data_IF_697627404479
#
_entry.id   IF_697627404479
#
_cell.length_a   1.000
_cell.length_b   1.000
_cell.length_c   1.000
_cell.angle_alpha   90.00
_cell.angle_beta   90.00
_cell.angle_gamma   90.00
#
_symmetry.space_group_name_H-M   'P 1'
#
loop_
_entity.id
_entity.type
_entity.pdbx_description
1 polymer ?
#
# COMPACT_ATOMS: atom_id res chain seq x y z
N UNK A 1 -12.80 21.23 -10.17
CA UNK A 1 -12.67 22.59 -11.23
C UNK A 1 -11.18 22.99 -10.65
N UNK A 2 -9.95 23.19 -11.77
CA UNK A 2 -9.73 22.51 -12.34
C UNK A 2 -8.49 22.35 -12.30
N UNK A 3 -7.91 21.46 -11.94
CA UNK A 3 -6.36 20.30 -12.05
C UNK A 3 -5.96 20.29 -14.01
N UNK A 4 -4.94 21.34 -13.98
CA UNK A 4 -3.92 21.28 -15.31
C UNK A 4 -2.54 21.76 -15.22
N UNK A 5 -1.87 19.85 -15.24
CA UNK A 5 -0.86 19.79 -15.78
C UNK A 5 0.24 20.87 -16.61
N UNK A 6 1.17 20.44 -15.83
CA UNK A 6 2.60 21.55 -15.99
C UNK A 6 3.75 20.63 -16.41
N UNK A 7 3.13 19.35 -16.68
CA UNK A 7 4.28 18.46 -17.65
C UNK A 7 4.32 18.36 -19.37
N UNK A 8 4.17 19.11 -19.28
CA UNK A 8 4.62 19.60 -21.10
C UNK A 8 5.43 20.25 -21.80
N UNK A 9 6.66 21.21 -20.98
CA UNK A 9 7.09 22.30 -21.48
C UNK A 9 9.16 21.76 -21.44
N UNK A 10 9.33 20.46 -21.19
CA UNK A 10 10.44 20.27 -21.68
C UNK A 10 10.54 19.05 -22.46
N UNK A 11 9.79 18.70 -22.96
CA UNK A 11 9.54 17.27 -24.27
C UNK A 11 9.18 17.62 -25.56
N UNK A 12 10.14 18.79 -25.79
CA UNK A 12 10.17 19.22 -27.66
C UNK A 12 11.00 20.00 -28.01
N UNK A 13 11.88 19.69 -28.15
CA UNK A 13 13.35 19.99 -28.47
C UNK A 13 14.68 19.18 -29.14
N UNK A 14 14.50 17.67 -28.81
CA UNK A 14 14.72 16.99 -29.33
C UNK A 14 14.52 15.45 -30.77
N UNK A 15 13.41 16.21 -31.30
CA UNK A 15 12.88 15.21 -32.73
C UNK A 15 13.14 16.22 -33.93
N UNK A 16 13.98 16.12 -34.70
CA UNK A 16 13.93 16.26 -35.89
C UNK A 16 15.77 16.79 -36.17
N UNK A 17 16.70 15.63 -36.20
CA UNK A 17 17.70 15.71 -36.69
C UNK A 17 18.01 15.72 -38.30
N UNK A 18 17.35 16.58 -38.92
CA UNK A 18 17.28 16.83 -40.15
C UNK A 18 17.31 18.49 -40.61
N UNK A 19 17.89 19.29 -39.58
CA UNK A 19 18.11 20.65 -39.96
C UNK A 19 19.42 20.92 -39.66
N UNK A 20 20.45 20.75 -40.23
CA UNK A 20 21.78 21.03 -40.19
C UNK A 20 22.49 21.31 -41.37
N UNK A 21 21.35 21.78 -42.36
CA UNK A 21 21.87 22.70 -43.37
C UNK A 21 22.17 24.13 -43.45
N UNK A 22 21.73 25.13 -41.69
CA UNK A 22 21.29 26.53 -42.44
C UNK A 22 22.49 27.41 -41.62
N UNK A 23 23.54 26.65 -40.94
CA UNK A 23 24.07 27.85 -39.93
C UNK A 23 25.68 27.82 -40.95
N UNK A 24 26.02 27.87 -42.10
CA UNK A 24 26.99 28.52 -43.17
C UNK A 24 27.36 29.32 -43.20
N UNK A 25 26.45 30.59 -43.13
CA UNK A 25 26.55 32.13 -43.03
C UNK A 25 26.63 33.04 -42.15
N UNK A 26 27.66 33.12 -41.35
CA UNK A 26 28.25 34.35 -40.58
C UNK A 26 28.97 33.61 -39.80
N UNK A 27 30.43 33.67 -40.57
CA UNK A 27 31.82 33.64 -39.81
C UNK A 27 32.57 34.74 -40.47
N UNK A 28 32.52 36.09 -40.22
CA UNK A 28 33.26 36.99 -40.14
C UNK A 28 33.61 37.84 -38.93
N UNK A 29 35.16 38.43 -38.27
CA UNK A 29 35.37 38.94 -37.17
C UNK A 29 34.53 38.88 -36.16
N UNK A 30 35.08 37.96 -35.59
CA UNK A 30 35.27 38.21 -33.62
C UNK A 30 36.10 37.30 -32.82
N UNK A 31 36.68 37.65 -32.28
CA UNK A 31 37.24 36.91 -31.47
C UNK A 31 37.24 35.34 -30.61
N UNK A 32 37.53 34.43 -30.93
CA UNK A 32 37.47 33.22 -30.46
C UNK A 32 37.68 33.00 -29.41
N UNK A 33 36.99 33.50 -28.22
CA UNK A 33 36.83 33.51 -26.69
C UNK A 33 36.22 31.70 -26.79
N UNK A 34 37.12 30.84 -26.60
CA UNK A 34 36.88 29.22 -26.24
C UNK A 34 35.47 29.86 -24.57
N UNK A 35 34.28 30.31 -25.08
CA UNK A 35 33.45 30.16 -24.04
C UNK A 35 32.89 28.98 -23.58
N UNK A 36 33.92 28.38 -22.55
CA UNK A 36 33.81 27.13 -21.46
C UNK A 36 34.20 27.96 -20.00
N UNK A 37 33.43 27.14 -19.55
CA UNK A 37 33.43 27.60 -18.02
C UNK A 37 34.61 27.59 -17.40
N UNK A 38 35.57 28.38 -16.28
CA UNK A 38 36.55 28.20 -15.78
C UNK A 38 36.90 27.35 -15.22
N UNK A 39 35.55 26.02 -14.94
CA UNK A 39 35.95 24.58 -14.39
C UNK A 39 36.33 23.54 -15.77
N UNK A 40 35.69 24.42 -17.08
CA UNK A 40 36.34 23.34 -18.31
C UNK A 40 37.11 23.82 -18.26
N UNK A 41 37.58 25.38 -18.36
CA UNK A 41 39.55 25.38 -18.67
C UNK A 41 40.68 24.79 -17.76
N UNK A 42 39.93 24.55 -16.83
CA UNK A 42 41.45 23.92 -15.91
C UNK A 42 41.24 22.45 -16.12
N UNK A 43 39.94 22.05 -16.29
CA UNK A 43 39.88 20.45 -16.78
C UNK A 43 40.25 20.20 -18.16
N UNK A 44 40.35 21.00 -19.01
CA UNK A 44 41.72 20.91 -20.24
C UNK A 44 43.06 21.20 -19.88
N UNK A 45 43.42 22.38 -18.78
CA UNK A 45 44.52 22.82 -18.45
C UNK A 45 45.08 21.35 -17.40
N UNK A 46 44.17 20.68 -16.97
CA UNK A 46 45.00 19.33 -16.16
C UNK A 46 45.51 17.96 -17.04
N UNK A 47 44.42 17.85 -17.64
CA UNK A 47 44.90 16.69 -19.48
C UNK A 47 45.88 17.31 -20.20
N UNK A 48 46.29 18.51 -19.93
CA UNK A 48 47.08 19.16 -21.56
C UNK A 48 46.52 19.49 -22.72
N UNK A 49 45.05 19.49 -23.03
CA UNK A 49 44.75 19.77 -24.67
C UNK A 49 44.75 21.02 -24.28
N UNK A 50 45.83 21.28 -25.21
CA UNK A 50 46.35 23.24 -25.42
C UNK A 50 45.41 23.47 -26.77
N UNK A 51 45.76 24.52 -27.05
CA UNK A 51 45.26 25.45 -28.47
C UNK A 51 45.96 24.74 -29.75
N UNK A 52 47.03 24.58 -29.24
CA UNK A 52 48.55 23.85 -30.16
C UNK A 52 47.96 21.95 -30.55
N UNK A 53 47.28 21.46 -29.59
CA UNK A 53 46.99 20.02 -29.74
C UNK A 53 45.68 20.21 -30.95
N UNK A 54 44.65 21.29 -30.59
CA UNK A 54 43.31 21.06 -31.31
C UNK A 54 43.58 21.65 -32.76
N UNK A 55 44.72 22.73 -32.85
CA UNK A 55 45.14 23.62 -34.20
C UNK A 55 46.15 22.19 -34.96
N UNK A 56 46.81 20.84 -34.41
CA UNK A 56 46.98 20.17 -34.89
C UNK A 56 46.00 19.26 -35.47
N UNK A 57 45.18 18.63 -34.53
CA UNK A 57 44.23 17.57 -35.20
C UNK A 57 43.68 18.62 -36.44
N UNK A 58 42.85 20.03 -36.03
CA UNK A 58 42.39 20.61 -37.69
C UNK A 58 43.13 20.48 -38.83
N UNK A 59 44.39 20.59 -38.30
CA UNK A 59 45.61 20.94 -39.82
C UNK A 59 45.83 19.66 -40.41
N UNK A 60 45.20 18.34 -39.53
CA UNK A 60 45.17 17.02 -40.32
C UNK A 60 44.06 16.52 -40.49
N UNK A 61 42.91 17.40 -40.51
CA UNK A 61 41.41 16.88 -40.97
C UNK A 61 41.45 16.31 -42.21
N UNK A 62 41.95 16.84 -43.48
CA UNK A 62 41.78 16.03 -44.35
C UNK A 62 42.58 14.61 -44.18
N UNK A 63 43.71 14.42 -43.69
CA UNK A 63 44.21 12.78 -43.45
C UNK A 63 43.14 12.29 -42.33
N UNK A 64 42.56 12.37 -41.17
CA UNK A 64 41.08 11.87 -40.73
C UNK A 64 40.01 11.79 -41.59
N UNK A 65 39.27 12.81 -42.60
CA UNK A 65 38.58 12.30 -43.65
C UNK A 65 39.47 11.31 -44.36
N UNK A 66 40.61 11.31 -45.04
CA UNK A 66 40.41 9.80 -45.97
C UNK A 66 40.32 8.78 -45.00
N UNK A 67 40.78 8.79 -43.78
CA UNK A 67 40.75 7.43 -42.93
C UNK A 67 39.41 6.86 -41.96
N UNK A 68 38.72 7.98 -42.17
CA UNK A 68 37.18 7.57 -41.32
C UNK A 68 36.65 6.25 -41.45
N UNK A 69 36.61 6.40 -42.88
CA UNK A 69 35.75 5.17 -43.14
C UNK A 69 36.25 4.12 -42.90
N UNK A 70 37.61 3.39 -42.76
CA UNK A 70 38.36 2.31 -42.46
C UNK A 70 38.15 2.60 -40.87
N UNK A 71 38.74 3.50 -40.06
CA UNK A 71 38.68 3.44 -39.04
C UNK A 71 37.14 3.09 -38.30
N UNK A 72 36.11 3.41 -38.79
CA UNK A 72 34.65 2.99 -38.08
C UNK A 72 34.31 1.82 -38.58
N UNK A 73 34.94 1.21 -39.98
CA UNK A 73 34.33 0.31 -40.60
C UNK A 73 35.35 -1.22 -39.27
N UNK A 74 36.89 -1.03 -39.25
CA UNK A 74 37.37 -1.59 -37.81
C UNK A 74 36.73 -1.81 -36.91
N UNK A 75 36.14 -0.42 -36.20
CA UNK A 75 35.49 -0.42 -34.91
C UNK A 75 34.17 -1.21 -35.05
N UNK A 76 32.98 -1.05 -36.20
CA UNK A 76 32.12 -2.04 -36.22
C UNK A 76 32.45 -3.26 -36.40
N UNK A 77 33.69 -3.71 -36.76
CA UNK A 77 34.01 -5.38 -36.79
C UNK A 77 34.23 -5.76 -35.55
N UNK A 78 35.08 -5.25 -35.14
CA UNK A 78 35.89 -5.54 -33.32
C UNK A 78 34.41 -5.45 -32.45
N UNK A 79 33.43 -4.39 -32.51
CA UNK A 79 31.75 -4.57 -31.84
C UNK A 79 30.99 -5.49 -32.06
N UNK A 80 31.07 -6.05 -33.89
CA UNK A 80 30.52 -6.69 -33.89
C UNK A 80 30.79 -8.52 -33.42
N UNK A 81 31.65 -8.56 -32.61
CA UNK A 81 32.18 -9.56 -32.30
C UNK A 81 31.92 -9.76 -30.54
N UNK A 82 30.94 -8.95 -30.04
CA UNK A 82 30.26 -8.88 -29.06
C UNK A 82 28.78 -8.96 -29.05
N UNK A 83 28.16 -10.40 -28.36
CA UNK A 83 27.22 -10.77 -29.15
C UNK A 83 26.12 -9.86 -28.41
N UNK A 84 26.70 -9.49 -26.75
CA UNK A 84 25.54 -8.01 -26.30
C UNK A 84 25.58 -7.18 -26.83
N UNK A 85 26.76 -6.51 -27.54
CA UNK A 85 26.80 -5.32 -27.76
C UNK A 85 26.20 -5.22 -29.74
N UNK A 86 26.20 -6.39 -30.24
CA UNK A 86 25.49 -6.54 -31.61
C UNK A 86 23.82 -6.44 -31.38
N UNK A 87 23.59 -7.02 -30.55
CA UNK A 87 22.11 -6.97 -30.24
C UNK A 87 21.35 -5.92 -29.51
N UNK A 88 22.10 -5.33 -28.56
CA UNK A 88 21.90 -3.90 -28.29
C UNK A 88 21.79 -2.97 -29.28
N UNK A 89 22.66 -2.97 -30.55
CA UNK A 89 22.70 -2.14 -31.65
C UNK A 89 21.50 -2.67 -32.64
N UNK A 90 21.22 -3.76 -32.77
CA UNK A 90 20.04 -4.09 -33.77
C UNK A 90 18.80 -3.78 -32.62
N UNK A 91 19.02 -4.31 -31.55
CA UNK A 91 17.52 -3.64 -31.00
C UNK A 91 16.99 -1.98 -31.21
N UNK A 92 18.00 -0.68 -30.89
CA UNK A 92 18.12 0.92 -30.91
C UNK A 92 18.14 1.39 -32.38
N UNK A 93 18.99 0.84 -33.23
CA UNK A 93 19.98 1.18 -34.73
C UNK A 93 20.32 -0.21 -35.86
N UNK A 94 20.76 0.35 -36.73
CA UNK A 94 21.93 -0.64 -37.79
C UNK A 94 23.25 -0.06 -37.58
N UNK A 95 23.87 -0.97 -37.49
CA UNK A 95 25.46 -0.95 -38.20
C UNK A 95 25.81 0.70 -39.17
N UNK A 96 24.84 0.18 -40.49
CA UNK A 96 25.03 1.55 -41.51
C UNK A 96 25.03 2.74 -40.67
N UNK A 97 23.77 2.54 -40.22
CA UNK A 97 23.48 3.78 -39.99
C UNK A 97 24.34 4.60 -38.51
N UNK A 98 24.72 3.76 -38.06
CA UNK A 98 25.98 3.61 -36.84
C UNK A 98 26.94 4.22 -37.14
N UNK A 99 27.38 3.81 -38.55
CA UNK A 99 28.56 4.17 -38.97
C UNK A 99 28.54 5.35 -39.77
N UNK A 100 27.70 6.18 -40.30
CA UNK A 100 27.54 7.49 -40.60
C UNK A 100 27.64 8.48 -39.06
N UNK A 101 27.27 8.52 -38.15
CA UNK A 101 26.97 9.12 -37.38
C UNK A 101 28.35 8.81 -36.63
N UNK A 102 29.27 7.75 -36.78
CA UNK A 102 29.97 7.51 -35.64
C UNK A 102 31.62 8.30 -36.52
N UNK A 103 31.09 8.40 -37.94
CA UNK A 103 32.31 8.98 -38.94
C UNK A 103 32.19 10.58 -38.64
N UNK A 104 31.15 10.84 -38.42
CA UNK A 104 30.53 12.44 -38.09
C UNK A 104 30.84 12.51 -36.94
N UNK A 105 30.91 12.05 -35.84
CA UNK A 105 31.61 12.28 -34.39
C UNK A 105 33.14 12.46 -33.86
N UNK A 106 33.80 11.07 -35.48
CA UNK A 106 35.20 11.56 -35.14
C UNK A 106 35.43 12.23 -35.91
N UNK A 107 34.94 13.05 -36.94
CA UNK A 107 35.86 13.84 -37.66
C UNK A 107 35.29 15.40 -36.58
N UNK A 108 34.25 15.53 -36.04
CA UNK A 108 34.49 16.40 -35.05
C UNK A 108 35.21 16.69 -34.11
N UNK A 109 36.53 15.61 -33.63
CA UNK A 109 37.42 15.87 -32.91
C UNK A 109 38.38 16.58 -33.51
N UNK A 110 38.52 17.00 -34.99
CA UNK A 110 38.89 17.54 -35.67
C UNK A 110 38.81 19.02 -36.46
N UNK A 111 37.58 19.07 -35.31
CA UNK A 111 37.22 20.96 -35.76
C UNK A 111 37.66 21.89 -35.43
N UNK A 112 38.74 21.63 -34.44
CA UNK A 112 40.06 22.72 -33.76
C UNK A 112 39.37 23.22 -32.43
N UNK A 113 37.64 23.13 -32.06
CA UNK A 113 37.57 23.83 -31.52
C UNK A 113 36.66 23.39 -30.32
N UNK A 114 37.10 23.76 -28.83
CA UNK A 114 35.90 23.09 -27.67
C UNK A 114 35.69 24.19 -27.31
N UNK A 115 33.80 24.24 -27.43
CA UNK A 115 33.19 25.04 -26.82
C UNK A 115 32.11 24.35 -26.14
N UNK A 116 31.12 24.98 -25.25
CA UNK A 116 30.20 24.58 -24.28
C UNK A 116 29.48 23.84 -25.48
N UNK A 117 28.96 24.00 -26.65
CA UNK A 117 28.25 23.12 -27.56
C UNK A 117 28.73 21.56 -27.70
N UNK A 118 30.06 22.19 -28.33
CA UNK A 118 31.03 21.14 -28.32
C UNK A 118 30.77 19.56 -27.04
N UNK A 119 30.79 20.34 -26.03
CA UNK A 119 30.41 20.31 -24.57
C UNK A 119 29.27 18.96 -24.37
N UNK A 120 28.66 19.89 -24.27
CA UNK A 120 26.97 20.05 -24.18
C UNK A 120 26.68 19.04 -25.44
N UNK A 121 27.10 18.51 -26.86
CA UNK A 121 26.52 17.49 -27.69
C UNK A 121 27.36 15.83 -26.64
N UNK A 122 28.63 16.23 -26.32
CA UNK A 122 29.43 14.91 -25.75
C UNK A 122 28.29 14.49 -24.87
N UNK A 123 27.93 15.36 -23.57
CA UNK A 123 27.39 14.91 -22.46
C UNK A 123 26.14 13.90 -22.96
N UNK A 124 25.20 14.81 -24.32
CA UNK A 124 24.19 14.38 -24.73
C UNK A 124 23.98 12.80 -25.21
N UNK A 125 25.27 12.32 -25.85
CA UNK A 125 25.67 11.22 -26.52
C UNK A 125 26.21 10.35 -25.55
N UNK A 126 26.71 10.52 -24.07
CA UNK A 126 27.09 10.00 -22.96
C UNK A 126 25.39 9.35 -22.63
N UNK A 127 24.49 10.76 -22.37
CA UNK A 127 23.19 9.92 -21.93
C UNK A 127 22.55 9.55 -22.60
N UNK A 128 22.39 9.27 -23.92
CA UNK A 128 22.11 8.51 -24.94
C UNK A 128 22.34 7.15 -24.58
N UNK A 129 23.54 6.55 -24.47
CA UNK A 129 24.46 5.40 -24.52
C UNK A 129 24.03 4.73 -22.82
N UNK A 130 24.10 5.81 -21.83
CA UNK A 130 23.43 5.53 -20.45
C UNK A 130 21.85 5.39 -20.35
N UNK A 131 21.02 5.41 -21.09
CA UNK A 131 19.92 5.38 -21.51
C UNK A 131 19.32 3.68 -21.96
N UNK A 132 20.26 3.39 -23.33
CA UNK A 132 20.15 2.37 -24.23
C UNK A 132 20.45 0.86 -23.10
N UNK A 133 21.63 1.30 -22.05
CA UNK A 133 21.93 0.65 -21.01
C UNK A 133 23.46 0.08 -21.61
N UNK A 134 24.44 0.59 -22.37
CA UNK A 134 25.34 0.71 -22.78
C UNK A 134 26.41 0.78 -21.47
N UNK A 135 27.00 -0.16 -20.69
CA UNK A 135 27.86 -0.04 -19.84
C UNK A 135 29.22 1.00 -20.09
N UNK A 136 29.16 1.34 -18.84
CA UNK A 136 30.52 2.78 -18.74
C UNK A 136 31.72 1.50 -19.02
N UNK A 137 32.13 0.26 -18.86
CA UNK A 137 33.40 -0.80 -18.92
C UNK A 137 33.32 -0.59 -20.82
N UNK A 138 32.19 -1.01 -21.69
CA UNK A 138 32.35 -1.17 -22.98
C UNK A 138 32.14 0.52 -23.47
N UNK A 139 32.01 1.38 -22.98
CA UNK A 139 31.88 2.95 -23.79
C UNK A 139 33.68 3.26 -23.09
N UNK A 140 34.18 3.38 -22.36
CA UNK A 140 35.68 3.52 -22.26
C UNK A 140 36.00 2.71 -22.98
N UNK A 141 36.19 1.09 -22.96
CA UNK A 141 36.91 0.44 -23.83
C UNK A 141 37.01 0.89 -25.33
N UNK A 142 36.10 1.60 -25.89
CA UNK A 142 35.87 2.07 -26.86
C UNK A 142 37.07 2.74 -27.72
N UNK A 143 37.38 3.59 -26.86
CA UNK A 143 38.69 4.92 -27.07
C UNK A 143 40.05 3.83 -27.00
N UNK A 144 40.35 3.31 -26.36
CA UNK A 144 41.16 2.23 -26.59
C UNK A 144 41.30 1.77 -27.83
N UNK A 145 39.96 1.13 -28.03
CA UNK A 145 39.86 0.55 -29.47
C UNK A 145 39.99 1.16 -30.72
N UNK A 146 39.41 2.76 -30.82
CA UNK A 146 39.45 3.33 -31.51
C UNK A 146 41.71 3.78 -31.91
N UNK A 147 42.30 4.17 -30.62
CA UNK A 147 43.37 4.63 -30.73
C UNK A 147 44.54 3.73 -31.46
N UNK A 148 43.90 2.15 -30.90
CA UNK A 148 44.95 0.80 -31.75
C UNK A 148 44.47 1.19 -33.28
N UNK A 149 43.12 1.16 -33.89
CA UNK A 149 42.81 1.16 -34.70
C UNK A 149 43.74 2.64 -35.78
N UNK A 150 43.77 3.77 -34.93
CA UNK A 150 44.27 4.77 -35.73
C UNK A 150 45.70 4.68 -35.51
N UNK A 151 46.20 4.58 -34.31
CA UNK A 151 47.86 4.24 -34.63
C UNK A 151 47.90 3.51 -35.37
N UNK A 152 47.60 2.33 -36.34
CA UNK A 152 47.65 1.47 -37.05
C UNK A 152 47.59 2.24 -38.65
N UNK A 153 46.70 2.95 -38.44
CA UNK A 153 46.59 3.43 -39.83
C UNK A 153 47.29 4.44 -39.99
N UNK A 154 47.71 5.83 -39.05
CA UNK A 154 47.96 6.83 -39.25
C UNK A 154 50.27 6.70 -39.48
N UNK A 155 50.41 5.61 -38.96
CA UNK A 155 51.62 4.94 -38.97
C UNK A 155 52.34 4.94 -40.41
N UNK A 156 50.75 4.34 -41.21
CA UNK A 156 50.88 4.36 -42.91
C UNK A 156 50.89 5.22 -43.58
N UNK A 157 50.24 6.14 -43.08
CA UNK A 157 49.45 7.88 -43.63
C UNK A 157 50.28 9.01 -43.53
N UNK A 158 50.46 8.88 -42.15
CA UNK A 158 51.49 10.02 -41.56
C UNK A 158 52.64 10.09 -40.48
N UNK A 159 54.20 8.62 -41.70
CA UNK A 159 54.67 8.16 -40.59
C UNK A 159 55.73 9.30 -39.89
N UNK A 160 55.79 10.04 -40.13
CA UNK A 160 56.78 11.01 -39.61
C UNK A 160 55.81 12.21 -38.65
N UNK A 161 54.64 12.45 -38.59
CA UNK A 161 54.05 13.03 -37.64
C UNK A 161 52.66 12.12 -36.65
N UNK A 162 52.43 11.03 -37.11
CA UNK A 162 51.64 10.20 -36.35
C UNK A 162 51.53 10.06 -34.80
N UNK A 163 52.59 9.97 -33.70
CA UNK A 163 52.59 10.23 -32.73
C UNK A 163 52.11 11.34 -32.04
N UNK A 164 52.37 12.62 -32.96
CA UNK A 164 51.66 13.75 -32.45
C UNK A 164 50.28 13.61 -32.58
N UNK A 165 49.76 13.51 -34.03
CA UNK A 165 48.61 13.19 -34.12
C UNK A 165 48.01 12.30 -33.10
N UNK A 166 48.02 10.90 -33.07
CA UNK A 166 47.60 10.34 -31.86
C UNK A 166 47.60 10.50 -29.83
N UNK A 167 49.20 11.25 -29.81
CA UNK A 167 48.81 12.43 -28.25
C UNK A 167 47.77 13.43 -28.18
N UNK A 168 47.84 14.15 -29.12
CA UNK A 168 46.47 14.93 -28.99
C UNK A 168 45.27 14.13 -29.35
N UNK A 169 44.95 13.16 -30.07
CA UNK A 169 43.87 12.72 -30.08
C UNK A 169 43.38 11.61 -28.86
N UNK A 170 44.77 11.11 -28.32
CA UNK A 170 44.26 10.63 -26.96
C UNK A 170 44.15 11.52 -25.88
N UNK A 171 44.48 12.65 -25.96
CA UNK A 171 44.11 13.58 -25.13
C UNK A 171 42.24 14.61 -25.23
N UNK A 172 42.11 14.65 -26.84
CA UNK A 172 40.92 14.29 -27.03
C UNK A 172 39.48 13.20 -26.13
N UNK A 173 39.90 12.44 -26.18
CA UNK A 173 39.02 11.07 -25.86
C UNK A 173 39.25 10.89 -24.29
N UNK A 174 40.55 11.62 -23.58
CA UNK A 174 40.40 11.68 -22.36
C UNK A 174 39.63 12.67 -21.76
N UNK A 175 39.31 13.66 -22.62
CA UNK A 175 38.45 14.61 -22.57
C UNK A 175 36.85 14.01 -22.22
N UNK A 176 36.79 13.60 -23.56
CA UNK A 176 35.56 12.95 -24.35
C UNK A 176 35.05 11.82 -23.34
N UNK A 177 36.07 11.08 -22.72
CA UNK A 177 35.76 9.94 -21.16
C UNK A 177 35.05 11.02 -20.35
N UNK A 178 36.07 11.58 -19.66
CA UNK A 178 35.28 12.59 -18.62
C UNK A 178 34.04 12.76 -18.61
N UNK A 179 33.59 13.73 -19.91
CA UNK A 179 32.46 14.14 -20.05
C UNK A 179 31.02 13.39 -20.01
N UNK A 180 31.09 11.86 -20.73
CA UNK A 180 30.40 10.97 -20.26
C UNK A 180 30.29 10.10 -19.59
N UNK A 181 31.45 9.70 -18.57
CA UNK A 181 31.44 9.50 -17.10
C UNK A 181 30.80 10.70 -16.69
N UNK A 182 30.57 11.94 -16.68
CA UNK A 182 29.85 12.76 -16.01
C UNK A 182 28.54 12.63 -16.32
N UNK A 183 28.03 12.40 -17.60
CA UNK A 183 26.44 12.42 -17.73
C UNK A 183 26.53 10.81 -17.21
N UNK A 184 26.65 9.65 -17.28
CA UNK A 184 26.90 8.52 -15.89
C UNK A 184 26.20 9.05 -14.95
N UNK A 185 26.98 9.67 -14.15
CA UNK A 185 27.27 9.75 -13.35
C UNK A 185 25.86 10.94 -11.99
N UNK A 186 25.40 11.53 -13.29
CA UNK A 186 24.37 12.56 -12.77
C UNK A 186 23.11 11.47 -13.50
N UNK A 187 22.74 10.68 -13.94
CA UNK A 187 22.19 9.97 -13.88
C UNK A 187 21.58 9.00 -12.40
N UNK A 188 22.49 8.31 -12.25
CA UNK A 188 22.96 7.94 -11.05
C UNK A 188 22.76 8.93 -10.26
N UNK A 189 23.14 9.96 -9.72
CA UNK A 189 22.29 10.63 -8.91
C UNK A 189 21.20 11.12 -8.83
N UNK A 190 20.48 11.20 -9.74
CA UNK A 190 19.25 11.58 -10.24
C UNK A 190 18.44 10.38 -10.15
N UNK A 191 18.62 8.90 -9.46
CA UNK A 191 18.09 7.91 -9.54
C UNK A 191 18.29 7.81 -8.15
N UNK A 192 19.12 8.24 -7.36
CA UNK A 192 19.33 8.08 -6.18
C UNK A 192 18.90 9.04 -5.61
N UNK A 193 18.83 10.01 -5.73
CA UNK A 193 17.70 11.36 -5.17
C UNK A 193 16.07 11.06 -5.39
N UNK A 194 15.66 10.30 -6.33
CA UNK A 194 14.48 9.75 -6.46
C UNK A 194 13.98 8.67 -5.81
N UNK A 195 15.01 7.49 -5.31
CA UNK A 195 14.92 6.28 -4.41
C UNK A 195 14.63 7.26 -2.66
N UNK A 196 14.80 8.10 -2.58
CA UNK A 196 15.39 8.78 -1.22
C UNK A 196 14.37 9.63 -1.22
N UNK A 197 13.58 9.85 -1.89
CA UNK A 197 12.75 11.07 -1.81
C UNK A 197 11.07 10.04 -1.82
N UNK A 198 11.39 8.85 -3.05
CA UNK A 198 10.37 7.47 -2.51
C UNK A 198 10.57 6.89 -1.01
N UNK A 199 11.44 6.77 -0.53
CA UNK A 199 12.05 6.32 0.97
C UNK A 199 11.37 7.05 1.97
N UNK A 200 11.49 8.77 1.86
CA UNK A 200 10.74 9.60 2.12
C UNK A 200 9.83 9.55 2.90
N UNK A 201 8.68 9.50 1.45
CA UNK A 201 7.08 9.07 1.43
C UNK A 201 6.87 7.95 1.80
N UNK A 202 7.64 6.91 2.16
CA UNK A 202 7.09 5.90 2.17
C UNK A 202 6.95 5.56 4.21
N UNK A 203 8.25 6.42 4.76
CA UNK A 203 8.42 6.37 5.82
C UNK A 203 7.17 7.35 6.31
N UNK A 204 7.14 8.18 6.00
CA UNK A 204 5.57 9.38 6.53
C UNK A 204 4.63 8.29 6.58
N UNK A 205 4.39 7.82 5.25
CA UNK A 205 3.18 6.39 5.33
C UNK A 205 2.95 5.73 5.98
N UNK A 206 3.84 5.30 6.46
CA UNK A 206 4.28 3.93 8.06
C UNK A 206 3.73 5.21 9.25
N UNK A 207 4.80 5.75 9.28
CA UNK A 207 4.49 6.90 10.41
C UNK A 207 2.86 7.47 10.49
N UNK A 208 2.18 7.37 9.47
CA UNK A 208 0.82 7.80 9.72
C UNK A 208 -0.29 6.97 9.57
N UNK A 209 0.10 5.67 9.26
CA UNK A 209 -0.85 4.15 9.50
C UNK A 209 -0.74 3.65 11.33
N UNK A 210 0.98 4.05 11.61
CA UNK A 210 1.28 3.81 12.92
C UNK A 210 -0.05 3.89 13.82
N UNK A 211 -0.20 5.89 13.53
CA UNK A 211 -1.07 6.62 14.45
C UNK A 211 -2.26 6.16 14.51
N UNK A 212 -2.61 5.80 12.95
CA UNK A 212 -3.77 5.64 12.86
C UNK A 212 -4.30 4.53 13.46
N UNK A 213 -3.36 3.35 13.86
CA UNK A 213 -3.25 1.95 14.40
C UNK A 213 -3.04 2.31 15.91
N UNK A 214 -2.56 2.79 16.26
CA UNK A 214 -2.69 3.22 18.10
C UNK A 214 -3.78 4.20 18.37
N UNK A 215 -4.59 4.89 17.66
CA UNK A 215 -6.15 5.22 17.65
C UNK A 215 -6.94 3.90 18.11
N UNK A 216 -6.92 3.19 16.57
CA UNK A 216 -8.05 2.27 17.08
C UNK A 216 -7.27 1.23 18.10
N UNK A 217 -6.95 1.32 18.21
CA UNK A 217 -6.44 0.12 19.51
C UNK A 217 -6.84 0.79 20.87
N UNK A 218 -6.63 1.85 21.23
CA UNK A 218 -7.42 2.51 22.09
C UNK A 218 -8.89 2.60 21.92
N UNK A 219 -9.20 3.17 21.05
CA UNK A 219 -10.79 2.65 20.76
C UNK A 219 -11.19 1.27 20.85
N UNK A 220 -10.61 0.35 20.15
CA UNK A 220 -10.43 -1.18 20.69
C UNK A 220 -10.97 -1.56 22.56
N UNK A 221 -9.71 -0.99 22.80
CA UNK A 221 -9.73 -1.25 24.29
C UNK A 221 -11.01 -0.88 25.17
N UNK A 222 -11.07 0.27 24.74
CA UNK A 222 -12.61 1.09 25.80
C UNK A 222 -13.80 0.26 25.12
N UNK A 223 -14.08 -0.11 24.14
CA UNK A 223 -15.09 -0.65 23.14
C UNK A 223 -15.13 -1.52 24.20
N UNK A 224 -13.63 -3.29 24.23
CA UNK A 224 -14.06 -4.00 25.23
C UNK A 224 -14.48 -4.25 26.82
N UNK A 225 -13.82 -3.26 27.33
CA UNK A 225 -14.02 -2.76 28.67
C UNK A 225 -15.53 -2.46 28.58
N UNK A 226 -16.21 -1.46 27.99
CA UNK A 226 -17.29 -1.36 27.69
C UNK A 226 -18.49 -2.33 27.78
N UNK A 227 -18.10 -3.21 27.08
CA UNK A 227 -19.08 -4.63 26.40
C UNK A 227 -18.83 -5.36 27.84
N UNK A 228 -17.60 -5.78 28.36
CA UNK A 228 -17.28 -6.61 29.64
C UNK A 228 -18.30 -5.73 30.97
N UNK A 229 -18.62 -4.92 30.84
CA UNK A 229 -19.49 -4.22 31.98
C UNK A 229 -20.52 -4.54 31.67
N UNK A 230 -21.08 -3.76 30.42
CA UNK A 230 -22.50 -4.28 29.92
C UNK A 230 -22.96 -6.00 30.11
N UNK A 231 -21.74 -6.44 29.68
CA UNK A 231 -22.27 -8.08 29.82
C UNK A 231 -22.10 -8.67 31.17
N UNK A 232 -21.29 -8.29 32.40
CA UNK A 232 -21.64 -8.28 33.88
C UNK A 232 -22.88 -7.86 34.14
N UNK A 233 -23.18 -6.80 33.77
CA UNK A 233 -24.17 -5.94 34.61
C UNK A 233 -25.49 -7.33 34.22
N UNK A 234 -25.46 -7.52 32.79
CA UNK A 234 -26.68 -7.97 32.27
C UNK A 234 -26.65 -9.28 32.69
N UNK A 235 -25.52 -10.36 33.18
CA UNK A 235 -25.49 -11.72 34.27
C UNK A 235 -26.09 -10.98 35.73
N UNK A 236 -26.11 -10.13 36.09
CA UNK A 236 -25.92 -10.12 37.43
C UNK A 236 -27.76 -9.67 37.60
N UNK A 237 -28.58 -8.99 36.51
CA UNK A 237 -29.49 -8.82 36.45
C UNK A 237 -30.81 -9.62 35.65
N UNK A 238 -30.03 -10.97 35.21
CA UNK A 238 -30.35 -12.44 35.33
C UNK A 238 -30.80 -13.80 36.35
N UNK A 239 -29.25 -12.93 36.83
CA UNK A 239 -29.38 -14.03 38.09
C UNK A 239 -30.41 -13.38 39.70
N UNK A 240 -30.69 -12.44 39.41
CA UNK A 240 -31.98 -11.53 40.17
C UNK A 240 -33.00 -12.24 39.87
N UNK A 241 -33.57 -11.89 38.04
CA UNK A 241 -34.40 -12.43 37.48
C UNK A 241 -34.31 -13.74 37.93
N UNK A 242 -33.32 -14.38 37.82
CA UNK A 242 -34.05 -16.06 38.46
C UNK A 242 -34.52 -15.99 40.27
N UNK A 243 -34.16 -15.71 40.93
CA UNK A 243 -34.41 -15.64 41.71
C UNK A 243 -36.17 -15.05 42.41
N UNK A 244 -36.36 -14.14 41.71
CA UNK A 244 -37.48 -13.54 41.34
C UNK A 244 -38.88 -14.70 40.63
N UNK A 245 -38.17 -15.66 39.87
CA UNK A 245 -38.98 -16.07 39.02
C UNK A 245 -39.33 -17.47 40.52
N UNK A 246 -38.16 -18.07 41.14
CA UNK A 246 -38.11 -19.13 41.97
C UNK A 246 -39.61 -18.76 42.76
N UNK A 247 -38.99 -17.91 43.80
CA UNK A 247 -40.19 -17.26 44.85
C UNK A 247 -41.34 -16.42 44.05
N UNK A 248 -41.58 -16.44 43.28
CA UNK A 248 -42.96 -16.63 41.96
C UNK A 248 -43.51 -17.47 41.60
N UNK A 249 -42.38 -19.32 41.45
CA UNK A 249 -43.13 -20.54 41.40
C UNK A 249 -43.30 -20.94 42.86
N UNK A 250 -43.01 -20.06 44.04
CA UNK A 250 -43.54 -20.80 45.24
C UNK A 250 -44.74 -20.09 45.23
N UNK A 251 -45.20 -19.04 45.11
CA UNK A 251 -46.16 -18.22 45.28
C UNK A 251 -47.15 -18.77 44.13
N UNK A 252 -47.16 -19.61 43.48
CA UNK A 252 -48.08 -20.03 42.11
C UNK A 252 -48.74 -21.85 42.77
N UNK A 253 -47.29 -22.27 43.61
CA UNK A 253 -47.92 -23.44 44.24
C UNK A 253 -48.49 -23.20 45.86
N UNK A 254 -48.17 -22.29 46.24
CA UNK A 254 -49.40 -21.82 47.51
C UNK A 254 -50.70 -21.70 47.00
N UNK A 255 -50.90 -20.93 45.81
CA UNK A 255 -52.54 -20.43 45.33
C UNK A 255 -53.39 -21.76 44.95
N UNK A 256 -52.17 -22.99 44.13
CA UNK A 256 -52.80 -24.38 43.96
C UNK A 256 -53.28 -24.87 45.18
N UNK A 257 -52.70 -24.67 46.14
CA UNK A 257 -52.75 -25.78 47.37
C UNK A 257 -54.13 -25.02 48.00
N UNK A 258 -54.41 -23.72 47.92
CA UNK A 258 -55.60 -22.72 48.40
C UNK A 258 -56.61 -23.05 47.76
N UNK A 259 -56.48 -23.68 46.15
CA UNK A 259 -57.27 -24.07 44.80
C UNK A 259 -57.68 -25.57 45.48
N UNK A 260 -57.03 -26.18 45.82
CA UNK A 260 -57.12 -27.32 46.40
C UNK A 260 -58.25 -27.74 47.40
N UNK A 261 -57.94 -26.82 48.64
CA UNK A 261 -58.96 -26.32 49.95
C UNK A 261 -60.47 -25.82 49.55
N UNK A 262 -60.24 -25.45 48.15
CA UNK A 262 -61.91 -24.58 48.03
C UNK A 262 -62.30 -25.86 47.37
N UNK A 263 -61.68 -26.49 46.22
CA UNK A 263 -62.70 -27.56 46.07
C UNK A 263 -63.00 -28.46 46.57
N UNK A 264 -62.69 -29.09 47.81
CA UNK A 264 -62.70 -29.58 48.97
C UNK A 264 -64.08 -29.25 49.83
N UNK A 265 -63.83 -27.79 49.96
CA UNK A 265 -65.04 -27.27 50.68
C UNK A 265 -66.15 -27.13 49.50
N UNK A 266 -65.98 -26.54 48.24
CA UNK A 266 -67.30 -26.86 47.20
C UNK A 266 -68.10 -28.42 47.17
N UNK A 267 -66.85 -29.50 47.19
CA UNK A 267 -67.34 -30.67 47.42
C UNK A 267 -68.35 -30.85 48.72
N UNK A 268 -68.07 -30.36 49.80
CA UNK A 268 -68.38 -30.82 50.68
C UNK A 268 -69.37 -29.85 50.56
N UNK A 269 -69.89 -28.75 50.40
CA UNK A 269 -71.01 -28.04 50.35
C UNK A 269 -72.43 -28.29 49.53
N UNK A 270 -71.55 -28.94 48.55
CA UNK A 270 -72.19 -29.66 47.37
C UNK A 270 -73.29 -30.73 48.03
N UNK A 271 -72.73 -32.01 49.18
CA UNK A 271 -73.00 -32.35 49.51
C UNK A 271 -74.01 -32.48 51.01
N UNK A 272 -74.06 -31.40 52.12
CA UNK A 272 -74.26 -30.34 52.67
C UNK A 272 -75.86 -30.10 51.88
N UNK A 273 -75.62 -29.39 50.92
CA UNK A 273 -77.12 -28.97 50.07
C UNK A 273 -77.56 -30.08 49.33
N UNK A 274 -76.82 -31.40 49.39
CA UNK A 274 -77.88 -32.19 49.03
C UNK A 274 -78.77 -32.99 49.89
N UNK A 275 -78.18 -32.95 51.40
CA UNK A 275 -78.33 -33.42 52.21
C UNK A 275 -79.46 -32.56 52.64
N UNK A 276 -79.56 -31.62 53.03
CA UNK A 276 -80.63 -30.19 53.18
C UNK A 276 -82.27 -30.30 52.02
N UNK A 277 -81.39 -30.67 50.89
CA UNK A 277 -82.95 -30.79 50.14
C UNK A 277 -83.49 -32.43 50.45
N UNK A 278 -82.57 -32.96 50.31
CA UNK A 278 -83.57 -34.36 50.86
C UNK A 278 -84.32 -34.36 52.21
N UNK A 279 -83.88 -33.68 52.82
CA UNK A 279 -84.56 -32.78 54.30
C UNK A 279 -85.70 -32.26 54.38
N UNK A 280 -85.42 -31.14 53.26
CA UNK A 280 -86.82 -30.48 52.90
C UNK A 280 -87.60 -30.98 52.18
N UNK A 281 -87.11 -32.10 51.46
CA UNK A 281 -88.30 -33.00 50.51
C UNK A 281 -89.30 -33.74 51.61
N UNK A 282 -88.60 -34.72 52.47
CA UNK A 282 -88.92 -35.37 53.57
C UNK A 282 -89.95 -34.50 54.43
N UNK A 283 -89.97 -33.28 55.16
CA UNK A 283 -90.96 -32.36 55.76
C UNK A 283 -91.90 -31.83 54.92
N UNK A 284 -92.00 -31.78 53.71
CA UNK A 284 -93.38 -31.92 52.62
C UNK A 284 -93.20 -30.16 52.69
N UNK A 285 -94.57 -30.20 52.92
CA UNK A 285 -94.76 -28.55 52.60
C UNK A 285 -94.47 -27.47 53.53
N UNK A 286 -93.65 -28.36 54.67
CA UNK A 286 -92.92 -27.13 55.60
C UNK A 286 -91.64 -27.29 55.06
N UNK A 287 -90.97 -27.86 54.40
CA UNK A 287 -89.52 -27.74 53.91
C UNK A 287 -89.82 -27.02 52.66
N UNK A 288 -90.22 -26.27 52.15
CA UNK A 288 -90.33 -25.67 50.45
C UNK A 288 -89.33 -24.46 50.83
N UNK A 289 -89.31 -23.94 51.97
CA UNK A 289 -88.46 -23.06 51.86
C UNK A 289 -86.95 -23.44 52.47
N UNK A 290 -86.66 -24.41 52.85
CA UNK A 290 -85.56 -25.14 53.01
C UNK A 290 -85.03 -25.47 51.36
N UNK A 291 -85.96 -26.49 50.75
CA UNK A 291 -85.48 -26.34 49.34
C UNK A 291 -84.60 -25.27 48.92
N UNK A 292 -85.24 -24.18 48.73
CA UNK A 292 -84.88 -22.47 48.08
C UNK A 292 -83.46 -23.26 48.64
N UNK A 293 -83.23 -22.62 49.67
CA UNK A 293 -81.63 -22.47 50.33
C UNK A 293 -80.76 -23.54 50.01
N UNK A 294 -81.80 -25.32 49.76
CA UNK A 294 -80.46 -26.14 49.63
C UNK A 294 -80.06 -26.42 47.98
N UNK A 295 -80.99 -25.60 47.02
CA UNK A 295 -80.65 -25.81 45.74
C UNK A 295 -80.00 -24.47 45.57
N UNK A 296 -79.86 -23.70 46.50
CA UNK A 296 -78.84 -22.05 46.24
C UNK A 296 -77.69 -22.80 46.32
N UNK A 297 -77.09 -23.49 47.57
CA UNK A 297 -76.14 -23.92 48.38
C UNK A 297 -75.88 -25.32 46.99
N UNK A 298 -76.31 -25.54 46.60
CA UNK A 298 -75.65 -26.67 45.88
C UNK A 298 -75.21 -26.03 44.47
N UNK A 299 -75.89 -24.96 44.18
CA UNK A 299 -75.25 -24.14 42.77
C UNK A 299 -74.45 -23.41 42.89
N UNK A 300 -74.33 -22.79 44.63
CA UNK A 300 -72.95 -21.96 44.77
C UNK A 300 -71.70 -22.94 45.07
N UNK A 301 -71.76 -24.19 45.36
CA UNK A 301 -71.04 -25.36 45.33
C UNK A 301 -70.27 -25.46 43.78
N UNK A 302 -71.21 -25.88 42.68
CA UNK A 302 -71.00 -25.98 41.68
C UNK A 302 -70.61 -24.62 41.09
N UNK A 303 -71.12 -23.80 41.20
CA UNK A 303 -69.82 -22.67 40.26
C UNK A 303 -69.11 -22.48 40.78
N UNK A 304 -68.31 -22.77 42.39
CA UNK A 304 -67.02 -22.31 42.79
C UNK A 304 -66.33 -23.61 42.38
N UNK A 305 -66.59 -24.83 42.09
CA UNK A 305 -66.03 -26.12 41.61
C UNK A 305 -65.62 -25.64 39.97
N UNK A 306 -66.61 -25.05 39.57
CA UNK A 306 -66.27 -24.71 37.82
C UNK A 306 -65.29 -23.52 37.76
N UNK A 307 -65.08 -22.25 38.68
CA UNK A 307 -64.08 -21.04 39.16
C UNK A 307 -63.22 -21.90 39.12
N UNK A 308 -62.97 -23.07 40.13
CA UNK A 308 -61.80 -23.84 40.84
C UNK A 308 -60.88 -23.90 39.14
N UNK A 309 -61.74 -25.01 38.88
CA UNK A 309 -61.34 -25.43 37.42
C UNK A 309 -60.37 -24.56 36.52
N UNK A 310 -61.35 -23.34 36.34
CA UNK A 310 -60.54 -22.03 35.52
C UNK A 310 -59.04 -21.56 36.21
N UNK A 311 -58.94 -21.49 37.32
CA UNK A 311 -58.15 -21.10 38.52
C UNK A 311 -56.77 -22.58 38.06
N UNK A 312 -57.05 -23.32 38.29
CA UNK A 312 -56.41 -24.49 37.96
C UNK A 312 -55.60 -24.12 36.90
N UNK A 313 -56.40 -24.31 35.48
CA UNK A 313 -56.07 -24.08 34.11
C UNK A 313 -54.90 -23.39 33.66
N UNK A 314 -55.79 -21.91 34.68
CA UNK A 314 -54.79 -20.60 34.71
C UNK A 314 -53.17 -20.89 35.37
N UNK A 315 -53.12 -21.55 36.25
CA UNK A 315 -51.82 -21.47 36.93
C UNK A 315 -51.08 -22.47 36.21
N UNK A 316 -51.72 -23.44 35.83
CA UNK A 316 -51.06 -24.14 34.70
C UNK A 316 -50.14 -23.94 33.44
N UNK A 317 -51.35 -22.51 33.00
CA UNK A 317 -50.17 -22.09 31.85
C UNK A 317 -49.35 -20.83 31.89
N UNK A 318 -49.52 -20.24 33.55
CA UNK A 318 -48.07 -19.77 34.15
C UNK A 318 -47.34 -20.48 34.25
N UNK A 319 -47.25 -21.76 35.17
CA UNK A 319 -46.43 -22.56 35.45
C UNK A 319 -45.65 -22.92 34.00
N UNK A 320 -46.02 -23.37 33.05
CA UNK A 320 -45.61 -23.27 32.00
C UNK A 320 -44.73 -22.63 31.20
N UNK A 321 -45.46 -21.07 30.97
CA UNK A 321 -44.60 -19.58 30.84
C UNK A 321 -43.23 -19.17 31.91
N UNK A 322 -43.45 -19.59 33.18
CA UNK A 322 -42.30 -19.35 34.10
C UNK A 322 -41.35 -20.05 33.42
N UNK A 323 -41.93 -21.37 33.17
CA UNK A 323 -40.53 -22.68 33.04
C UNK A 323 -39.80 -21.84 31.82
N UNK A 324 -40.44 -21.45 30.73
CA UNK A 324 -39.78 -20.97 29.36
C UNK A 324 -38.63 -19.63 29.84
N UNK A 325 -39.66 -18.48 30.30
CA UNK A 325 -38.68 -17.66 30.92
C UNK A 325 -37.57 -18.03 31.81
N UNK A 326 -37.58 -18.71 32.66
CA UNK A 326 -36.73 -19.09 33.43
C UNK A 326 -34.82 -20.05 32.47
N UNK A 327 -35.73 -20.55 31.63
CA UNK A 327 -34.59 -20.98 30.34
C UNK A 327 -33.87 -20.23 29.59
N UNK A 328 -34.88 -18.79 29.59
CA UNK A 328 -34.00 -17.74 28.48
C UNK A 328 -33.58 -17.43 29.11
N UNK A 329 -33.54 -16.65 30.16
CA UNK A 329 -32.96 -15.91 31.55
C UNK A 329 -31.29 -16.63 31.73
N UNK A 330 -31.73 -18.31 32.10
CA UNK A 330 -30.24 -19.01 32.15
C UNK A 330 -29.48 -19.14 30.59
N UNK A 331 -30.16 -18.96 29.83
CA UNK A 331 -29.42 -18.74 28.64
C UNK A 331 -28.96 -17.72 28.15
N UNK A 332 -29.56 -16.61 28.36
CA UNK A 332 -28.96 -15.11 28.51
C UNK A 332 -27.59 -14.85 29.72
N UNK A 333 -27.85 -15.50 31.13
CA UNK A 333 -26.91 -15.06 32.03
C UNK A 333 -25.77 -16.00 31.64
N UNK A 334 -25.40 -16.97 30.59
CA UNK A 334 -24.54 -17.50 30.24
C UNK A 334 -24.22 -16.63 29.00
N UNK A 335 -24.77 -16.46 28.06
CA UNK A 335 -24.40 -15.38 27.10
C UNK A 335 -23.70 -14.52 27.27
N UNK A 336 -24.63 -13.85 28.15
CA UNK A 336 -23.78 -12.42 29.30
C UNK A 336 -22.03 -12.99 30.07
N UNK A 337 -22.02 -13.94 30.65
CA UNK A 337 -20.68 -14.44 31.06
C UNK A 337 -19.72 -14.90 30.23
N UNK A 338 -20.21 -15.05 28.89
CA UNK A 338 -19.12 -15.70 27.66
C UNK A 338 -18.76 -14.12 26.96
N UNK A 339 -19.49 -13.60 27.18
CA UNK A 339 -19.56 -12.10 26.52
C UNK A 339 -18.43 -11.53 27.13
N UNK A 340 -18.51 -11.40 28.55
CA UNK A 340 -17.29 -10.51 29.26
C UNK A 340 -16.05 -11.25 28.88
N UNK A 341 -15.59 -12.62 29.47
CA UNK A 341 -14.72 -13.28 29.01
C UNK A 341 -14.23 -13.25 27.67
N UNK A 342 -15.11 -12.62 26.41
CA UNK A 342 -14.03 -12.67 25.33
C UNK A 342 -13.75 -11.26 25.06
N UNK A 343 -14.67 -10.32 25.81
CA UNK A 343 -14.00 -9.05 26.01
C UNK A 343 -12.94 -8.67 26.72
N UNK A 344 -12.38 -9.87 27.63
CA UNK A 344 -11.13 -9.60 28.41
C UNK A 344 -9.76 -10.33 27.31
N UNK A 345 -10.64 -11.06 26.56
CA UNK A 345 -9.38 -11.50 25.72
C UNK A 345 -9.37 -10.45 24.58
N UNK A 346 -10.22 -9.57 24.27
CA UNK A 346 -10.16 -8.41 23.01
C UNK A 346 -9.11 -7.64 23.73
N UNK A 347 -9.26 -7.42 24.79
CA UNK A 347 -8.30 -6.17 25.72
C UNK A 347 -6.93 -6.57 25.79
N UNK A 348 -6.61 -7.78 26.04
CA UNK A 348 -5.35 -8.52 26.41
C UNK A 348 -4.84 -8.38 24.45
N UNK A 349 -5.36 -8.53 23.70
CA UNK A 349 -5.03 -8.34 22.16
C UNK A 349 -4.77 -7.18 21.75
N UNK A 350 -5.52 -6.19 22.34
CA UNK A 350 -4.95 -4.68 22.27
C UNK A 350 -3.77 -4.12 22.86
N UNK A 351 -3.70 -4.38 23.94
CA UNK A 351 -2.23 -4.49 24.98
C UNK A 351 -0.86 -4.97 23.99
N UNK A 352 -1.08 -6.19 22.79
CA UNK A 352 -0.17 -7.16 21.90
C UNK A 352 -0.55 -5.77 21.16
N UNK A 353 -1.06 -5.35 20.21
CA UNK A 353 -1.56 -4.27 19.16
C UNK A 353 -0.61 -3.49 19.83
N UNK A 354 -0.69 -2.87 20.67
CA UNK A 354 0.08 -1.52 21.30
C UNK A 354 1.83 -1.87 21.24
N UNK A 355 1.75 -2.89 21.62
CA UNK A 355 3.47 -3.26 21.84
C UNK A 355 3.70 -3.17 20.11
N UNK A 356 3.54 -4.05 19.41
CA UNK A 356 4.14 -4.26 18.03
C UNK A 356 3.39 -2.60 16.97
N UNK A 357 2.67 -1.67 17.59
CA UNK A 357 2.70 -0.21 16.84
C UNK A 357 3.89 0.48 17.61
N UNK A 358 4.36 0.08 19.02
CA UNK A 358 5.66 1.17 19.40
C UNK A 358 6.59 -0.15 18.99
N UNK A 359 6.68 -0.77 18.52
CA UNK A 359 8.10 -1.80 17.59
C UNK A 359 8.36 -1.23 16.21
N UNK A 360 7.39 -0.71 15.66
CA UNK A 360 6.94 -0.46 14.09
C UNK A 360 7.54 0.98 14.62
N UNK A 361 6.99 2.12 15.36
CA UNK A 361 8.00 3.02 15.70
C UNK A 361 9.13 3.15 15.82
N UNK A 362 9.78 2.33 16.60
CA UNK A 362 11.30 1.89 16.91
C UNK A 362 11.98 2.00 15.29
N UNK A 363 11.30 0.63 14.53
CA UNK A 363 12.22 0.47 13.55
C UNK A 363 12.13 2.09 12.96
N UNK A 364 11.13 2.56 13.00
CA UNK A 364 11.03 4.08 11.58
C UNK A 364 12.08 5.11 12.42
N UNK A 365 12.50 5.08 13.22
CA UNK A 365 13.98 5.43 14.24
C UNK A 365 15.14 5.37 14.09
N UNK A 366 15.56 4.20 13.22
CA UNK A 366 16.38 2.91 12.62
C UNK A 366 17.13 3.42 11.56
N UNK A 367 16.32 4.10 10.64
CA UNK A 367 16.33 4.03 9.81
C UNK A 367 16.37 5.66 9.57
#
# INVERSE_FOLDING_TARGET
MVYVNLGHLVYNRYSNFTNWCFLVVIKELTELVMSITAARQKQLDYIGLTRADLQLLADHRPVFQKVVHDVVDHFYNHVGGYPELAEMITRFSSIERLKETQQMYWLSMTDGIVDEAYIEQRIAIGLVHSRIGLSEDYYLGTYMVYLDIATSIFQQVIPDSWHRVIQALSKMFNLDAQLVLEAYEKKEKEKLHQLAAEQEHTLTAVTQITQQLTGMICELNENAQAISDVARETAASQDQAHELLEALTDEIHQIGKMGELIREISEQSHLVGLNAAIEAAHAGEFGRGFEVVASEVRKLAANSREAQGKIQANLEQIMRKLGSVQQESQHTSQGARRQASRSEELAVFATTMEKLALDLRKLDRQI
#
